data_IF_526859600377
#
_entry.id   IF_526859600377
#
_cell.length_a   1.000
_cell.length_b   1.000
_cell.length_c   1.000
_cell.angle_alpha   90.00
_cell.angle_beta   90.00
_cell.angle_gamma   90.00
#
_symmetry.space_group_name_H-M   'P 1'
#
loop_
_entity.id
_entity.type
_entity.pdbx_description
1 polymer ?
#
# COMPACT_ATOMS: atom_id res chain seq x y z
N UNK A 1 -3.89 15.72 -7.53
CA UNK A 1 -3.73 14.20 -6.48
C UNK A 1 -2.01 13.66 -6.87
N UNK A 2 -1.09 13.84 -5.59
CA UNK A 2 0.37 13.25 -5.91
C UNK A 2 -0.19 11.83 -5.98
N UNK A 3 1.16 11.35 -6.61
CA UNK A 3 1.17 9.75 -6.22
C UNK A 3 0.67 8.98 -4.98
N UNK A 4 1.39 9.71 -3.87
CA UNK A 4 1.55 9.28 -2.97
C UNK A 4 -0.28 9.41 -2.56
N UNK A 5 -0.59 9.92 -2.65
CA UNK A 5 -1.88 10.17 -2.34
C UNK A 5 -3.13 9.32 -3.03
N UNK A 6 -2.65 8.91 -4.17
CA UNK A 6 -3.14 8.37 -5.19
C UNK A 6 -3.31 6.59 -4.56
N UNK A 7 -1.63 5.99 -4.18
CA UNK A 7 -1.81 4.85 -3.80
C UNK A 7 -2.88 4.77 -2.32
N UNK A 8 -2.29 5.55 -1.66
CA UNK A 8 -3.03 5.38 0.07
C UNK A 8 -4.47 6.11 -0.47
N UNK A 9 -5.27 6.76 -1.19
CA UNK A 9 -6.70 6.56 -2.10
C UNK A 9 -6.78 5.12 -2.04
N UNK A 10 -6.12 4.71 -2.32
CA UNK A 10 -6.50 3.16 -3.48
C UNK A 10 -6.38 1.85 -2.42
N UNK A 11 -5.55 2.20 -1.38
CA UNK A 11 -4.95 1.73 0.04
C UNK A 11 -6.35 1.40 0.80
N UNK A 12 -6.77 2.68 0.82
CA UNK A 12 -7.89 2.98 1.92
C UNK A 12 -9.63 2.42 1.28
N UNK A 13 -9.58 2.76 0.22
CA UNK A 13 -10.96 2.25 -0.28
C UNK A 13 -10.84 0.52 -0.14
N UNK A 14 -9.37 0.18 -0.10
CA UNK A 14 -9.37 -1.35 0.14
C UNK A 14 -8.74 -1.66 1.59
N UNK A 15 -9.11 -0.87 2.68
CA UNK A 15 -9.21 -0.86 4.21
C UNK A 15 -9.02 -1.73 4.51
N UNK A 16 -7.61 -2.83 5.03
CA UNK A 16 -7.84 -4.15 5.66
C UNK A 16 -7.61 -5.27 4.51
N UNK A 17 -7.64 -4.67 3.11
CA UNK A 17 -7.45 -6.18 2.05
C UNK A 17 -6.22 -5.65 1.95
N UNK A 18 -5.81 -7.24 1.28
CA UNK A 18 -4.33 -6.91 0.16
C UNK A 18 -4.74 -6.54 -0.88
N UNK A 19 -4.20 -5.10 -1.37
CA UNK A 19 -4.04 -4.95 -2.80
C UNK A 19 -2.66 -5.51 -3.95
N UNK A 20 -3.10 -5.89 -5.29
CA UNK A 20 -2.15 -6.36 -5.83
C UNK A 20 -1.09 -5.14 -5.79
N UNK A 21 0.05 -4.70 -6.28
CA UNK A 21 1.03 -3.72 -6.64
C UNK A 21 0.54 -3.35 -7.68
N UNK A 22 0.37 -4.15 -9.09
CA UNK A 22 -0.03 -3.63 -10.37
C UNK A 22 -1.60 -2.67 -10.49
N UNK A 23 -2.63 -3.07 -9.36
CA UNK A 23 -3.19 -2.31 -9.04
C UNK A 23 -3.22 -0.90 -8.79
N UNK A 24 -2.29 -0.88 -7.59
CA UNK A 24 -1.46 0.41 -7.22
C UNK A 24 -1.39 1.35 -7.91
N UNK A 25 0.01 0.74 -8.81
CA UNK A 25 0.80 1.05 -9.74
C UNK A 25 -0.38 1.69 -10.98
N UNK A 26 -1.23 0.99 -10.90
CA UNK A 26 -2.36 1.43 -12.46
C UNK A 26 -3.33 2.78 -11.92
N UNK A 27 -3.71 2.75 -10.64
CA UNK A 27 -4.47 3.61 -10.03
C UNK A 27 -3.98 4.95 -9.84
N UNK A 28 -2.89 4.68 -9.43
CA UNK A 28 -1.78 6.24 -9.21
C UNK A 28 -1.18 6.44 -10.09
N UNK A 29 -0.77 5.65 -11.39
CA UNK A 29 0.54 6.02 -12.41
C UNK A 29 1.51 5.96 -11.85
N UNK A 30 2.01 5.54 -10.87
CA UNK A 30 3.88 5.17 -10.14
C UNK A 30 4.06 4.00 -10.81
N UNK A 31 5.55 4.63 -11.01
CA UNK A 31 6.33 3.37 -11.60
C UNK A 31 7.19 2.48 -10.82
N UNK A 32 7.24 3.62 -9.40
CA UNK A 32 7.58 2.69 -8.16
C UNK A 32 7.16 3.05 -6.98
N UNK A 33 6.02 1.84 -6.82
CA UNK A 33 5.04 1.70 -5.95
C UNK A 33 5.87 2.18 -4.60
N UNK A 34 6.70 0.57 -4.32
CA UNK A 34 7.47 0.41 -3.01
C UNK A 34 7.96 1.70 -2.84
N UNK A 35 8.17 2.61 -3.74
CA UNK A 35 9.19 3.78 -3.48
C UNK A 35 8.04 5.13 -2.50
N UNK A 36 6.84 4.81 -3.46
CA UNK A 36 5.68 5.43 -2.46
C UNK A 36 5.61 4.86 -1.31
N UNK A 37 5.06 3.69 -1.04
CA UNK A 37 4.33 3.14 0.57
C UNK A 37 5.78 3.45 0.90
N UNK A 38 7.48 3.58 1.01
CA UNK A 38 8.21 4.03 2.09
C UNK A 38 7.70 5.53 2.43
N UNK A 39 7.21 6.25 1.50
CA UNK A 39 7.21 7.65 1.49
C UNK A 39 6.00 7.82 3.15
N UNK A 40 5.01 7.00 2.21
CA UNK A 40 3.78 6.70 3.51
C UNK A 40 3.67 6.15 4.58
N UNK A 41 5.00 5.18 4.54
CA UNK A 41 5.52 4.87 6.30
C UNK A 41 5.91 5.94 6.71
N UNK A 42 6.84 6.44 6.48
CA UNK A 42 7.50 7.58 6.68
C UNK A 42 6.78 8.70 7.59
N UNK A 43 5.56 8.80 6.50
CA UNK A 43 4.83 9.62 6.88
C UNK A 43 3.53 9.21 8.35
N UNK A 44 3.67 7.86 8.69
CA UNK A 44 3.10 7.66 9.85
C UNK A 44 2.15 6.57 9.05
N UNK A 45 1.69 5.89 8.16
CA UNK A 45 0.85 5.25 7.83
C UNK A 45 1.31 3.78 7.98
N UNK A 46 0.63 2.72 8.40
CA UNK A 46 1.07 1.04 9.08
C UNK A 46 0.53 1.08 7.41
N UNK A 47 1.59 0.24 6.73
CA UNK A 47 1.37 -0.66 5.69
C UNK A 47 1.84 -1.84 6.05
N UNK A 48 1.53 -3.12 5.59
CA UNK A 48 1.90 -4.15 5.75
C UNK A 48 2.44 -4.81 4.10
N UNK A 49 2.95 -5.88 3.78
CA UNK A 49 3.64 -6.14 2.71
C UNK A 49 3.74 -7.46 2.95
N UNK A 50 3.51 -8.13 1.84
CA UNK A 50 3.52 -9.76 1.34
C UNK A 50 3.92 -10.28 0.18
N UNK A 51 4.79 -10.88 -0.21
CA UNK A 51 4.93 -11.56 -1.50
C UNK A 51 4.92 -13.10 -1.57
N UNK A 52 3.96 -13.03 -2.46
CA UNK A 52 3.51 -14.19 -3.21
C UNK A 52 4.00 -15.03 -4.62
N UNK A 53 4.92 -16.22 -4.64
CA UNK A 53 5.08 -17.32 -5.78
C UNK A 53 6.67 -16.71 -5.81
N UNK A 54 7.15 -17.25 -6.28
CA UNK A 54 8.61 -17.74 -7.06
C UNK A 54 8.83 -16.88 -8.27
N UNK A 55 7.86 -17.09 -9.80
CA UNK A 55 8.07 -16.83 -10.20
C UNK A 55 6.47 -16.83 -11.53
N UNK A 56 5.89 -15.47 -11.71
CA UNK A 56 6.70 -14.17 -10.92
C UNK A 56 6.38 -13.82 -9.71
N UNK A 57 7.20 -13.43 -9.20
CA UNK A 57 6.88 -12.46 -7.97
C UNK A 57 5.83 -11.84 -7.62
N UNK A 58 4.71 -11.64 -6.47
CA UNK A 58 3.61 -10.72 -6.75
C UNK A 58 3.65 -10.22 -5.19
N UNK A 59 4.28 -8.71 -5.20
CA UNK A 59 4.20 -7.86 -3.91
C UNK A 59 2.28 -7.52 -3.60
N UNK A 60 1.64 -7.59 -2.76
CA UNK A 60 1.09 -7.10 -2.16
C UNK A 60 0.50 -6.46 -0.82
N UNK A 61 0.01 -4.99 -0.74
CA UNK A 61 0.24 -4.16 0.37
C UNK A 61 -1.29 -4.25 0.44
N UNK A 62 -1.22 -3.88 1.75
CA UNK A 62 -2.32 -3.66 2.95
C UNK A 62 -2.26 -2.19 4.02
N UNK A 63 -3.30 -1.48 3.93
CA UNK A 63 -3.19 -0.58 4.93
C UNK A 63 -4.17 -0.97 6.37
N UNK A 64 -3.30 -1.07 7.62
CA UNK A 64 -3.74 -1.14 8.63
C UNK A 64 -4.20 -0.20 9.24
N UNK A 65 -5.42 -0.01 10.23
CA UNK A 65 -5.56 0.81 10.71
C UNK A 65 -4.71 1.54 11.94
N UNK A 66 -4.60 2.35 11.92
CA UNK A 66 -3.65 2.81 13.12
C UNK A 66 -4.46 2.81 14.93
N UNK A 67 -5.64 3.17 14.48
CA UNK A 67 -6.63 3.21 16.04
C UNK A 67 -6.55 2.15 16.21
N UNK A 68 -6.27 0.76 15.86
CA UNK A 68 -6.27 -0.40 16.31
C UNK A 68 -4.93 -0.39 17.50
N UNK A 69 -4.17 0.36 16.99
CA UNK A 69 -2.94 0.27 17.73
C UNK A 69 -2.88 1.36 19.10
N UNK A 70 -3.99 2.26 18.71
CA UNK A 70 -4.14 3.57 19.61
C UNK A 70 -4.61 3.04 21.38
N UNK A 71 -5.92 1.79 20.85
CA UNK A 71 -6.54 1.12 21.92
C UNK A 71 -5.95 0.63 22.66
N UNK A 72 -4.79 -0.09 22.13
CA UNK A 72 -3.87 -1.31 23.12
C UNK A 72 -2.73 -0.07 24.18
#
# INVERSE_FOLDING_TARGET
>A
MTQNEAVLAELSKHHGEWVPMPQLAQASGAYAVHSRISDLRADGHLIETKVEGTRPRKSFYRLVSPIQVALL
#
